data_IF_888315650587
#
_entry.id   IF_888315650587
#
_cell.length_a   1.000
_cell.length_b   1.000
_cell.length_c   1.000
_cell.angle_alpha   90.00
_cell.angle_beta   90.00
_cell.angle_gamma   90.00
#
_symmetry.space_group_name_H-M   'P 1'
#
loop_
_entity.id
_entity.type
_entity.pdbx_description
1 polymer ?
#
# COMPACT_ATOMS: atom_id res chain seq x y z
N UNK A 1 4.38 -18.15 -6.56
CA UNK A 1 3.28 -18.84 -7.29
C UNK A 1 2.33 -19.37 -6.86
N UNK A 2 1.11 -18.15 -7.47
CA UNK A 2 -0.33 -18.17 -7.32
C UNK A 2 -0.94 -18.80 -8.16
N UNK A 3 -2.14 -19.56 -7.49
CA UNK A 3 -2.72 -20.31 -8.90
C UNK A 3 -3.86 -19.73 -9.37
N UNK A 4 -4.24 -19.77 -10.30
CA UNK A 4 -5.70 -19.20 -10.71
C UNK A 4 -6.46 -20.53 -11.71
N UNK A 5 -8.01 -20.02 -11.31
CA UNK A 5 -8.73 -20.86 -11.60
C UNK A 5 -10.31 -20.02 -11.99
N UNK A 6 -10.65 -20.15 -13.74
CA UNK A 6 -12.10 -20.19 -13.62
C UNK A 6 -13.23 -20.43 -13.10
N UNK A 7 -14.00 -20.24 -12.48
CA UNK A 7 -15.09 -20.32 -12.57
C UNK A 7 -16.52 -20.27 -13.34
N UNK A 8 -17.69 -20.46 -12.70
CA UNK A 8 -19.01 -20.00 -13.37
C UNK A 8 -19.34 -17.90 -12.99
N UNK A 9 -18.75 -17.58 -13.84
CA UNK A 9 -18.68 -16.03 -13.57
C UNK A 9 -17.71 -14.70 -12.80
N UNK A 10 -16.96 -15.82 -12.43
CA UNK A 10 -15.43 -15.30 -11.67
C UNK A 10 -14.34 -16.18 -11.99
N UNK A 11 -13.34 -15.79 -11.44
CA UNK A 11 -11.98 -15.63 -11.72
C UNK A 11 -11.21 -15.59 -9.83
N UNK A 12 -10.84 -17.25 -9.75
CA UNK A 12 -9.96 -17.47 -8.31
C UNK A 12 -8.57 -17.44 -8.43
N UNK A 13 -8.08 -16.53 -7.45
CA UNK A 13 -6.76 -16.64 -7.46
C UNK A 13 -6.51 -17.04 -6.01
N UNK A 14 -5.73 -17.95 -5.64
CA UNK A 14 -4.88 -18.92 -4.12
C UNK A 14 -3.52 -18.86 -4.28
N UNK A 15 -3.28 -18.57 -2.98
CA UNK A 15 -1.85 -18.50 -2.95
C UNK A 15 -1.24 -19.50 -2.09
N UNK A 16 -0.07 -20.03 -2.37
CA UNK A 16 0.64 -20.92 -2.54
C UNK A 16 0.61 -21.95 -1.14
N UNK A 17 0.15 -21.26 -0.23
CA UNK A 17 -0.03 -21.96 0.91
C UNK A 17 -1.80 -22.00 1.25
N UNK A 18 -2.41 -21.84 0.10
CA UNK A 18 -4.17 -21.74 0.26
C UNK A 18 -4.45 -21.32 1.76
N UNK A 19 -3.78 -19.66 1.89
CA UNK A 19 -4.55 -19.61 3.14
C UNK A 19 -5.24 -18.18 2.44
N UNK A 20 -5.15 -17.62 1.33
CA UNK A 20 -5.87 -16.52 0.86
C UNK A 20 -6.55 -17.30 -0.68
N UNK A 21 -7.70 -16.52 -0.61
CA UNK A 21 -8.31 -16.39 -1.86
C UNK A 21 -9.25 -15.11 -2.10
N UNK A 22 -8.69 -14.81 -3.68
CA UNK A 22 -9.05 -13.64 -4.11
C UNK A 22 -10.06 -13.88 -5.21
N UNK A 23 -11.30 -13.27 -5.35
CA UNK A 23 -12.31 -13.97 -6.45
C UNK A 23 -12.51 -12.75 -7.16
N UNK A 24 -12.09 -12.32 -8.61
CA UNK A 24 -12.56 -11.43 -9.66
C UNK A 24 -14.05 -11.85 -9.82
N UNK A 25 -14.76 -10.73 -9.42
CA UNK A 25 -16.38 -10.80 -10.05
C UNK A 25 -17.11 -9.72 -11.13
N UNK A 26 -17.45 -9.84 -12.32
CA UNK A 26 -18.16 -8.27 -12.45
C UNK A 26 -19.34 -9.06 -12.64
N UNK A 27 -20.88 -8.32 -12.48
CA UNK A 27 -22.11 -8.33 -12.08
C UNK A 27 -22.71 -7.05 -12.90
N UNK A 28 -23.74 -6.93 -13.68
CA UNK A 28 -24.55 -6.23 -13.94
C UNK A 28 -25.41 -5.32 -12.78
N UNK A 29 -25.69 -4.14 -12.88
CA UNK A 29 -26.03 -3.47 -11.19
C UNK A 29 -25.11 -1.73 -11.28
N UNK A 30 -26.12 -1.09 -10.51
CA UNK A 30 -25.28 -0.23 -10.16
C UNK A 30 -26.08 0.14 -8.09
N UNK A 31 -26.55 -0.95 -7.63
CA UNK A 31 -26.38 -1.13 -6.47
C UNK A 31 -25.17 -2.03 -6.06
N UNK A 32 -23.85 -1.74 -5.69
CA UNK A 32 -23.07 -1.96 -4.75
C UNK A 32 -23.19 -3.08 -3.47
N UNK A 33 -24.25 -2.95 -2.80
CA UNK A 33 -24.07 -3.41 -1.92
C UNK A 33 -24.91 -4.60 -2.02
N UNK A 34 -25.77 -4.74 -3.33
CA UNK A 34 -26.78 -5.86 -3.50
C UNK A 34 -25.96 -6.59 -4.45
N UNK A 35 -24.93 -5.92 -5.42
CA UNK A 35 -23.91 -6.94 -6.49
C UNK A 35 -23.16 -7.58 -5.48
N UNK A 36 -22.31 -6.65 -4.19
CA UNK A 36 -21.80 -7.62 -2.91
C UNK A 36 -21.88 -8.64 -2.77
N UNK A 37 -23.71 -8.82 -2.02
CA UNK A 37 -24.04 -10.11 -1.62
C UNK A 37 -24.01 -10.85 -3.03
N UNK A 38 -24.73 -10.62 -4.24
CA UNK A 38 -24.12 -11.29 -5.26
C UNK A 38 -23.08 -12.07 -5.64
N UNK A 39 -22.41 -11.25 -5.42
CA UNK A 39 -20.89 -11.77 -5.93
C UNK A 39 -20.67 -13.37 -5.00
N UNK A 40 -20.77 -12.90 -3.36
CA UNK A 40 -20.57 -13.83 -2.37
C UNK A 40 -21.14 -15.05 -2.85
N UNK A 41 -22.42 -14.83 -3.00
CA UNK A 41 -23.89 -16.03 -2.99
C UNK A 41 -23.22 -16.93 -4.76
N UNK A 42 -22.59 -16.50 -5.68
CA UNK A 42 -22.16 -16.72 -6.64
C UNK A 42 -20.72 -17.50 -6.46
N UNK A 43 -19.93 -17.01 -5.59
CA UNK A 43 -18.66 -18.30 -5.02
C UNK A 43 -19.08 -19.39 -4.41
N UNK A 44 -19.95 -18.87 -3.19
CA UNK A 44 -20.46 -19.74 -1.56
C UNK A 44 -21.74 -19.65 -1.82
N UNK A 45 -22.89 -20.32 -2.73
CA UNK A 45 -24.29 -20.13 -2.47
C UNK A 45 -24.71 -20.03 -0.47
N UNK A 46 -23.77 -20.77 0.06
CA UNK A 46 -24.03 -20.96 1.74
C UNK A 46 -23.70 -19.57 2.46
N UNK A 47 -23.15 -18.55 1.58
CA UNK A 47 -22.67 -17.66 2.71
C UNK A 47 -23.56 -16.76 3.46
N UNK A 48 -23.42 -16.99 4.57
CA UNK A 48 -24.79 -16.28 5.50
C UNK A 48 -23.54 -15.40 6.85
N UNK A 49 -22.72 -14.83 6.49
CA UNK A 49 -21.58 -13.99 7.05
C UNK A 49 -22.21 -12.57 7.41
N UNK A 50 -22.56 -11.86 8.49
CA UNK A 50 -22.79 -10.70 9.20
C UNK A 50 -21.68 -9.58 8.37
N UNK A 51 -22.43 -8.75 7.84
CA UNK A 51 -21.34 -7.46 7.77
C UNK A 51 -21.00 -6.76 9.30
N UNK A 52 -19.83 -6.54 9.04
CA UNK A 52 -19.17 -5.71 10.34
C UNK A 52 -19.17 -4.07 10.10
N UNK A 53 -18.96 -3.64 8.85
CA UNK A 53 -18.78 -2.42 8.23
C UNK A 53 -18.57 -2.26 7.16
N UNK A 54 -19.32 -1.47 6.64
CA UNK A 54 -19.33 -0.31 5.06
C UNK A 54 -18.58 0.42 5.56
N UNK A 55 -17.94 1.34 4.18
CA UNK A 55 -17.18 2.08 4.17
C UNK A 55 -17.36 2.52 2.10
N UNK A 56 -17.80 3.99 2.22
CA UNK A 56 -17.41 4.36 0.58
C UNK A 56 -16.64 5.14 0.85
N UNK A 57 -15.76 4.72 0.21
CA UNK A 57 -14.36 6.15 0.20
C UNK A 57 -14.86 6.83 -0.89
N UNK A 58 -14.29 7.97 -1.35
CA UNK A 58 -13.96 8.77 -2.75
C UNK A 58 -13.65 8.31 -3.99
N UNK A 59 -14.04 8.02 -5.15
CA UNK A 59 -13.86 7.87 -5.97
C UNK A 59 -12.60 8.25 -7.03
N UNK A 60 -12.33 9.47 -6.31
CA UNK A 60 -11.37 10.47 -7.67
C UNK A 60 -11.33 10.84 -9.00
N UNK A 61 -12.70 10.30 -9.34
CA UNK A 61 -13.73 10.77 -10.38
C UNK A 61 -13.61 9.19 -11.51
N UNK A 62 -12.70 8.41 -11.07
CA UNK A 62 -12.44 7.67 -12.27
C UNK A 62 -13.26 6.44 -12.13
N UNK A 63 -14.46 5.95 -11.45
CA UNK A 63 -15.57 4.92 -11.12
C UNK A 63 -16.62 5.94 -10.82
N UNK A 64 -17.79 5.66 -10.94
CA UNK A 64 -18.81 5.85 -10.40
C UNK A 64 -19.06 6.11 -8.44
N UNK A 65 -18.52 5.05 -8.15
CA UNK A 65 -19.09 4.44 -6.71
C UNK A 65 -17.51 3.73 -6.29
N UNK A 66 -17.66 3.60 -4.93
CA UNK A 66 -16.52 2.68 -4.27
C UNK A 66 -17.69 2.32 -3.13
N UNK A 67 -17.33 0.90 -3.31
CA UNK A 67 -18.08 0.40 -1.47
C UNK A 67 -17.14 -0.63 -1.24
N UNK A 68 -16.58 -0.15 -0.06
CA UNK A 68 -16.04 -1.50 0.63
C UNK A 68 -16.71 -2.51 1.82
N UNK A 69 -16.62 -3.42 2.07
CA UNK A 69 -17.62 -4.19 2.99
C UNK A 69 -16.82 -5.28 3.59
N UNK A 70 -16.54 -5.27 4.78
CA UNK A 70 -15.66 -6.10 5.84
C UNK A 70 -16.82 -6.97 6.90
N UNK A 71 -16.96 -8.08 7.19
CA UNK A 71 -17.56 -9.15 7.30
C UNK A 71 -17.13 -9.59 8.99
N UNK A 72 -18.31 -9.87 9.66
CA UNK A 72 -17.56 -10.35 11.36
C UNK A 72 -17.47 -11.91 11.00
N UNK A 73 -16.23 -12.39 11.08
CA UNK A 73 -16.17 -13.47 10.80
C UNK A 73 -16.31 -15.05 12.23
N UNK A 74 -16.32 -13.99 12.93
CA UNK A 74 -15.68 -14.88 14.16
C UNK A 74 -14.89 -14.96 14.99
N UNK A 75 -13.54 -14.73 13.92
CA UNK A 75 -12.39 -15.60 14.32
C UNK A 75 -11.31 -14.09 13.73
N UNK A 76 -11.12 -13.64 14.86
CA UNK A 76 -9.88 -12.38 14.45
C UNK A 76 -8.88 -12.87 13.99
N UNK A 77 -8.35 -13.91 13.55
CA UNK A 77 -7.57 -14.61 12.87
C UNK A 77 -7.69 -14.74 10.88
N UNK A 78 -9.40 -14.10 10.76
CA UNK A 78 -9.44 -14.43 9.47
C UNK A 78 -10.46 -13.40 9.25
N UNK A 79 -9.87 -13.12 7.76
CA UNK A 79 -9.92 -11.32 6.99
C UNK A 79 -10.52 -11.58 5.80
N UNK A 80 -12.38 -11.60 5.72
CA UNK A 80 -13.07 -11.43 4.75
C UNK A 80 -13.98 -10.38 4.65
N UNK A 81 -13.49 -9.70 3.37
CA UNK A 81 -14.12 -8.03 2.68
C UNK A 81 -13.97 -8.66 1.20
N UNK A 82 -14.92 -7.30 0.78
CA UNK A 82 -15.34 -6.85 -0.31
C UNK A 82 -15.17 -5.60 -0.80
N UNK A 83 -14.45 -5.41 -2.09
CA UNK A 83 -14.08 -4.06 -2.56
C UNK A 83 -14.84 -4.60 -3.79
N UNK A 84 -16.06 -3.21 -3.93
CA UNK A 84 -16.65 -3.12 -5.18
C UNK A 84 -16.48 -1.77 -6.12
N UNK A 85 -16.46 -1.58 -7.34
CA UNK A 85 -16.30 -0.48 -7.93
C UNK A 85 -17.36 0.02 -8.74
N UNK A 86 -18.02 0.45 -9.25
CA UNK A 86 -19.35 0.69 -10.01
C UNK A 86 -18.25 1.63 -11.30
N UNK A 87 -18.68 1.30 -12.30
CA UNK A 87 -18.79 1.88 -13.86
C UNK A 87 -19.49 1.61 -14.39
N UNK A 88 -20.48 2.17 -15.44
CA UNK A 88 -21.19 2.42 -16.74
C UNK A 88 -22.32 1.35 -16.42
N UNK A 89 -22.69 1.15 -15.09
CA UNK A 89 -24.07 0.18 -14.97
C UNK A 89 -23.54 -0.84 -14.53
N UNK A 90 -22.14 -1.49 -14.65
CA UNK A 90 -21.62 -2.68 -13.79
C UNK A 90 -21.11 -2.70 -12.36
N UNK A 91 -20.99 -3.38 -11.46
CA UNK A 91 -20.19 -3.44 -10.18
C UNK A 91 -19.01 -4.67 -10.56
N UNK A 92 -17.90 -4.12 -10.84
CA UNK A 92 -16.21 -5.05 -10.53
C UNK A 92 -16.35 -5.23 -9.07
N UNK A 93 -15.93 -6.40 -8.22
CA UNK A 93 -15.52 -7.21 -7.27
C UNK A 93 -14.29 -7.63 -7.30
N UNK A 94 -13.91 -7.33 -6.13
CA UNK A 94 -12.63 -8.08 -5.63
C UNK A 94 -13.03 -8.64 -3.91
N UNK A 95 -13.58 -10.29 -4.14
CA UNK A 95 -13.95 -10.64 -2.34
C UNK A 95 -12.76 -11.56 -2.03
N UNK A 96 -11.90 -10.91 -1.23
CA UNK A 96 -10.82 -11.48 -0.35
C UNK A 96 -11.18 -11.97 0.72
N UNK A 97 -10.97 -13.76 1.15
CA UNK A 97 -11.33 -14.66 2.08
C UNK A 97 -9.94 -15.03 2.67
N UNK A 98 -9.32 -14.45 3.84
CA UNK A 98 -7.79 -14.99 3.81
C UNK A 98 -7.39 -14.98 5.72
N UNK A 99 -6.45 -15.76 5.48
CA UNK A 99 -6.04 -15.75 6.74
C UNK A 99 -4.99 -14.34 7.72
N UNK A 100 -5.52 -14.07 8.14
CA UNK A 100 -4.09 -12.58 8.41
C UNK A 100 -3.11 -12.99 8.62
N UNK A 101 -2.29 -13.98 8.77
CA UNK A 101 -0.87 -14.38 8.86
C UNK A 101 -0.46 -14.62 7.14
N UNK A 102 -1.07 -14.75 6.08
CA UNK A 102 -1.57 -15.10 4.88
C UNK A 102 -0.87 -13.80 4.26
N UNK A 103 -2.29 -12.97 5.04
CA UNK A 103 -2.58 -11.40 4.38
C UNK A 103 -1.22 -10.44 4.47
N UNK A 104 -0.80 -10.77 5.64
CA UNK A 104 0.32 -9.78 6.14
C UNK A 104 1.38 -10.79 4.94
N UNK A 105 1.64 -12.01 5.02
CA UNK A 105 2.86 -12.62 4.33
C UNK A 105 2.63 -12.18 2.72
N UNK A 106 1.92 -12.19 2.15
CA UNK A 106 1.39 -11.72 0.75
C UNK A 106 0.79 -10.44 0.28
N UNK A 107 0.96 -9.69 1.26
CA UNK A 107 0.51 -8.08 0.96
C UNK A 107 0.29 -7.53 -0.51
N UNK A 108 2.14 -7.78 -0.75
CA UNK A 108 2.22 -7.08 -2.05
C UNK A 108 1.56 -7.66 -3.47
N UNK A 109 1.87 -9.55 -3.24
CA UNK A 109 1.08 -10.08 -4.01
C UNK A 109 -0.09 -9.56 -4.25
N UNK A 110 -1.36 -9.71 -3.30
CA UNK A 110 -2.65 -8.72 -2.92
C UNK A 110 -2.82 -7.92 -3.54
N UNK A 111 -1.74 -6.51 -3.01
CA UNK A 111 -1.60 -5.40 -3.29
C UNK A 111 -1.89 -5.40 -5.30
N UNK A 112 -1.01 -6.45 -5.98
CA UNK A 112 -0.92 -6.58 -7.58
C UNK A 112 -1.84 -6.87 -7.72
N UNK A 113 -2.29 -8.27 -7.55
CA UNK A 113 -3.89 -8.95 -7.84
C UNK A 113 -4.57 -7.43 -7.80
N UNK A 114 -5.09 -7.10 -7.02
CA UNK A 114 -5.94 -5.67 -6.54
C UNK A 114 -5.58 -4.70 -7.40
N UNK A 115 -4.79 -3.87 -8.14
CA UNK A 115 -3.82 -3.15 -8.58
C UNK A 115 -4.24 -3.39 -10.15
N UNK A 116 -3.90 -5.13 -10.28
CA UNK A 116 -3.95 -5.51 -11.42
C UNK A 116 -5.38 -5.84 -12.21
N UNK A 117 -6.84 -5.70 -11.43
CA UNK A 117 -7.95 -5.82 -12.27
C UNK A 117 -8.43 -5.01 -12.60
N UNK A 118 -8.12 -4.42 -13.94
CA UNK A 118 -7.84 -3.35 -14.88
C UNK A 118 -9.91 -3.16 -15.27
N UNK A 119 -10.53 -1.98 -14.96
CA UNK A 119 -11.95 -1.91 -15.37
C UNK A 119 -11.62 -1.38 -16.47
N UNK A 120 -12.01 -2.08 -17.70
CA UNK A 120 -12.06 -1.95 -19.15
C UNK A 120 -12.41 -0.84 -19.66
N UNK A 121 -14.10 -0.36 -18.98
CA UNK A 121 -14.44 0.46 -19.24
C UNK A 121 -13.54 1.62 -18.90
N UNK A 122 -12.95 1.90 -18.09
CA UNK A 122 -12.64 3.29 -17.41
C UNK A 122 -11.06 3.87 -18.43
N UNK A 123 -11.62 5.00 -18.98
CA UNK A 123 -10.68 5.51 -20.06
C UNK A 123 -9.75 5.91 -19.16
N UNK A 124 -8.51 5.26 -20.01
CA UNK A 124 -7.43 6.18 -19.33
C UNK A 124 -6.87 7.16 -20.05
N UNK A 125 -6.13 8.53 -18.81
CA UNK A 125 -5.87 9.25 -19.42
C UNK A 125 -4.47 9.17 -20.22
N UNK A 126 -4.62 8.87 -21.48
CA UNK A 126 -3.08 9.47 -21.76
C UNK A 126 -2.44 10.80 -21.77
N UNK A 127 -1.46 10.50 -21.49
CA UNK A 127 -0.88 12.20 -20.68
C UNK A 127 0.66 12.44 -21.66
N UNK A 128 1.43 11.29 -22.31
CA UNK A 128 2.57 11.05 -23.12
C UNK A 128 2.31 12.37 -24.39
N UNK A 129 1.38 12.37 -24.50
CA UNK A 129 1.23 13.94 -25.29
C UNK A 129 0.96 15.03 -24.94
N UNK A 130 0.51 14.90 -23.63
CA UNK A 130 -0.10 16.28 -23.03
C UNK A 130 1.08 17.17 -22.67
N UNK A 131 0.92 18.32 -23.31
CA UNK A 131 1.72 19.57 -22.38
C UNK A 131 1.37 19.88 -20.75
N UNK A 132 2.22 20.24 -20.07
CA UNK A 132 2.10 20.15 -18.77
C UNK A 132 1.31 22.01 -18.41
N UNK A 133 0.13 21.25 -17.70
CA UNK A 133 -0.97 22.62 -17.56
C UNK A 133 0.06 23.89 -16.83
N UNK A 134 0.01 25.10 -16.97
CA UNK A 134 0.41 26.07 -16.09
C UNK A 134 -0.26 25.99 -14.77
N UNK A 135 0.56 25.78 -13.39
CA UNK A 135 0.38 26.11 -12.13
C UNK A 135 -0.45 27.35 -11.39
N UNK A 136 -1.71 28.03 -12.60
CA UNK A 136 -2.12 28.83 -12.74
C UNK A 136 -3.47 29.20 -11.28
N UNK A 137 -4.06 30.41 -11.00
CA UNK A 137 -4.69 31.03 -9.95
C UNK A 137 -6.00 29.46 -10.08
N UNK A 138 -6.62 29.19 -11.23
CA UNK A 138 -7.59 27.97 -11.47
C UNK A 138 -7.16 26.62 -11.04
N UNK A 139 -6.03 26.17 -11.43
CA UNK A 139 -5.94 24.90 -10.85
C UNK A 139 -5.81 25.17 -9.57
N UNK A 140 -4.48 26.33 -9.00
CA UNK A 140 -4.22 26.63 -7.48
C UNK A 140 -6.00 26.27 -6.76
N UNK A 141 -6.56 26.90 -7.29
CA UNK A 141 -8.04 26.96 -6.38
C UNK A 141 -8.65 25.83 -6.34
N UNK A 142 -8.86 25.00 -7.79
CA UNK A 142 -9.14 23.61 -7.24
C UNK A 142 -8.74 22.49 -6.49
N UNK A 143 -7.23 23.00 -6.83
CA UNK A 143 -6.27 22.26 -5.53
C UNK A 143 -6.69 22.90 -4.24
N UNK A 144 -6.52 24.02 -3.43
CA UNK A 144 -7.41 24.48 -2.32
C UNK A 144 -8.39 23.57 -2.10
N UNK A 145 -9.65 23.55 -2.78
CA UNK A 145 -10.90 23.26 -2.67
C UNK A 145 -11.01 22.04 -2.24
N UNK A 146 -10.04 20.92 -3.37
CA UNK A 146 -9.86 19.67 -2.40
C UNK A 146 -9.18 18.85 -1.49
N UNK A 147 -7.99 19.40 -1.23
CA UNK A 147 -7.60 19.47 0.23
C UNK A 147 -8.22 19.53 0.89
N UNK A 148 -9.16 21.06 1.16
CA UNK A 148 -9.96 21.43 2.29
C UNK A 148 -11.30 20.12 2.60
N UNK A 149 -11.84 20.01 1.25
CA UNK A 149 -12.98 19.07 1.43
C UNK A 149 -12.27 17.72 2.05
N UNK A 150 -11.36 17.06 1.52
CA UNK A 150 -10.45 15.78 2.40
C UNK A 150 -9.94 15.68 3.46
N UNK A 151 -9.42 17.67 4.24
CA UNK A 151 -9.07 17.78 5.62
C UNK A 151 -10.69 17.37 6.24
N UNK A 152 -11.18 17.93 5.79
CA UNK A 152 -12.60 17.25 6.53
C UNK A 152 -13.22 16.38 6.56
N UNK A 153 -13.34 15.46 5.49
CA UNK A 153 -13.93 14.40 5.38
C UNK A 153 -13.22 13.03 6.00
N UNK A 154 -11.63 13.35 6.05
CA UNK A 154 -11.25 12.11 6.81
C UNK A 154 -10.81 12.58 8.56
N UNK A 155 -11.49 13.80 8.69
CA UNK A 155 -10.76 14.73 9.73
C UNK A 155 -9.47 14.42 10.31
N UNK A 156 -8.55 15.03 9.28
CA UNK A 156 -7.28 15.02 9.03
C UNK A 156 -6.58 16.78 9.88
N UNK A 157 -5.81 16.87 10.92
CA UNK A 157 -6.02 18.35 11.18
C UNK A 157 -5.57 19.09 10.47
N UNK A 158 -4.55 19.05 9.25
CA UNK A 158 -3.88 19.69 8.86
C UNK A 158 -2.79 19.03 7.50
N UNK A 159 -2.44 19.81 6.61
CA UNK A 159 -1.54 19.32 5.49
C UNK A 159 -0.62 20.55 5.02
N UNK A 160 0.41 20.81 5.07
CA UNK A 160 1.57 21.06 3.47
C UNK A 160 1.48 20.85 2.45
N UNK A 161 1.81 22.00 1.31
CA UNK A 161 2.22 21.90 0.29
C UNK A 161 2.51 22.22 -0.21
N UNK A 162 3.60 21.62 -1.19
CA UNK A 162 4.70 22.58 -2.75
C UNK A 162 4.35 22.06 -3.80
N UNK A 163 4.41 22.88 -4.45
CA UNK A 163 4.54 22.34 -5.89
C UNK A 163 5.56 22.97 -6.11
N UNK A 164 6.69 22.20 -7.38
CA UNK A 164 7.95 22.74 -8.00
C UNK A 164 7.98 22.76 -9.12
N UNK A 165 8.30 23.49 -10.14
CA UNK A 165 8.08 23.46 -11.35
C UNK A 165 9.51 23.66 -11.99
N UNK A 166 9.96 23.32 -13.21
CA UNK A 166 11.35 23.90 -13.56
C UNK A 166 12.39 23.97 -12.56
N UNK A 167 12.41 23.27 -11.56
CA UNK A 167 13.46 23.99 -10.64
C UNK A 167 12.67 24.87 -9.72
N UNK A 168 11.67 25.57 -9.62
CA UNK A 168 11.67 26.77 -8.73
C UNK A 168 10.35 26.18 -7.95
N UNK A 169 9.65 26.58 -6.32
CA UNK A 169 9.08 26.90 -5.83
C UNK A 169 7.50 27.25 -6.59
N UNK A 170 7.07 26.68 -7.43
CA UNK A 170 5.86 28.04 -7.84
C UNK A 170 4.52 28.01 -6.85
N UNK A 171 3.95 27.38 -5.86
CA UNK A 171 3.47 27.51 -4.64
C UNK A 171 3.95 26.51 -3.44
N UNK A 172 3.09 26.89 -2.39
CA UNK A 172 3.61 26.77 -1.18
C UNK A 172 2.71 26.58 -0.23
N UNK A 173 2.03 26.00 0.39
CA UNK A 173 0.55 26.62 1.67
C UNK A 173 0.62 25.46 2.62
N UNK A 174 0.23 25.86 4.21
CA UNK A 174 -0.15 25.15 5.03
C UNK A 174 -1.61 25.62 5.07
N UNK A 175 -2.76 24.16 5.42
CA UNK A 175 -3.76 24.18 5.75
C UNK A 175 -4.33 23.36 7.20
N UNK A 176 -4.96 23.94 7.67
CA UNK A 176 -5.80 23.71 9.21
C UNK A 176 -4.37 23.93 10.61
N UNK A 177 -4.15 23.07 11.22
CA UNK A 177 -3.30 22.87 12.60
C UNK A 177 -2.31 21.82 12.27
N UNK A 178 -0.87 22.65 12.79
CA UNK A 178 -0.32 21.84 13.06
C UNK A 178 -0.42 20.69 14.08
N UNK A 179 -0.93 21.21 15.04
CA UNK A 179 -1.51 20.75 16.55
C UNK A 179 -2.72 21.27 17.12
N UNK A 180 -3.92 20.06 16.89
CA UNK A 180 -4.75 20.40 17.34
C UNK A 180 -5.25 20.57 19.08
N UNK A 181 -4.19 20.67 19.62
CA UNK A 181 -3.97 20.81 21.16
C UNK A 181 -3.83 22.36 21.14
N UNK A 182 -2.74 23.15 20.90
CA UNK A 182 -2.43 24.06 20.84
C UNK A 182 -2.80 25.38 19.64
N UNK A 183 -3.87 24.31 18.46
CA UNK A 183 -4.12 25.48 17.30
C UNK A 183 -3.42 25.91 16.44
N UNK A 184 -1.76 25.67 16.93
CA UNK A 184 -1.21 26.09 15.88
C UNK A 184 -1.28 25.68 14.44
N UNK A 185 -1.11 26.96 13.72
CA UNK A 185 -1.05 26.69 12.15
C UNK A 185 -0.52 25.79 11.61
N UNK A 186 -1.14 25.28 10.98
CA UNK A 186 0.29 24.43 9.42
C UNK A 186 0.46 25.30 8.55
N UNK A 187 1.98 25.52 8.86
CA UNK A 187 2.71 26.61 7.46
C UNK A 187 3.49 25.53 6.64
N UNK A 188 3.88 26.34 5.69
CA UNK A 188 5.16 25.95 4.54
C UNK A 188 6.21 25.34 5.21
N UNK A 189 6.72 25.82 6.56
CA UNK A 189 8.19 25.52 6.72
C UNK A 189 7.58 24.81 8.63
N UNK A 190 6.28 24.03 8.57
CA UNK A 190 6.29 23.20 9.45
C UNK A 190 7.12 22.11 8.97
N UNK A 191 7.65 21.29 10.31
CA UNK A 191 8.11 19.85 10.37
C UNK A 191 6.92 19.13 10.73
N UNK A 192 6.94 18.27 9.36
CA UNK A 192 6.15 17.04 9.55
C UNK A 192 6.90 15.48 9.18
N UNK A 193 6.71 14.90 9.96
CA UNK A 193 7.24 13.38 10.03
C UNK A 193 6.81 12.90 8.58
N UNK A 194 8.13 12.93 7.59
CA UNK A 194 7.63 11.95 5.83
C UNK A 194 7.25 10.57 6.05
N UNK A 195 7.52 9.40 7.23
CA UNK A 195 7.83 8.45 6.98
C UNK A 195 8.37 7.76 5.75
N UNK A 196 7.62 7.16 5.25
CA UNK A 196 8.88 6.25 3.87
C UNK A 196 9.67 6.59 3.09
N UNK A 197 8.71 8.09 3.29
CA UNK A 197 9.83 8.79 2.51
C UNK A 197 11.17 9.08 2.81
N UNK A 198 11.69 8.43 3.91
CA UNK A 198 13.22 8.27 4.44
C UNK A 198 13.79 7.39 3.64
N UNK A 199 13.02 6.19 2.92
CA UNK A 199 13.83 5.47 1.85
C UNK A 199 14.32 5.66 1.42
N UNK A 200 13.80 6.61 0.07
CA UNK A 200 14.29 7.31 -0.79
C UNK A 200 15.60 7.73 -0.66
N UNK A 201 15.40 8.98 0.71
CA UNK A 201 17.07 9.21 1.13
C UNK A 201 18.29 8.39 1.31
N UNK A 202 17.58 7.36 2.14
CA UNK A 202 18.65 6.50 2.29
C UNK A 202 19.16 5.80 1.40
N UNK A 203 18.45 5.26 0.02
CA UNK A 203 19.14 4.85 -0.78
C UNK A 203 19.73 5.79 -1.87
N UNK A 204 19.15 6.84 -2.22
CA UNK A 204 19.97 7.83 -2.67
C UNK A 204 21.48 7.61 -1.71
N UNK A 205 21.96 8.10 -0.55
CA UNK A 205 23.23 8.12 0.41
C UNK A 205 23.79 6.75 0.06
N UNK A 206 22.87 5.57 0.20
CA UNK A 206 24.07 4.50 -0.34
C UNK A 206 24.59 4.61 -2.03
N UNK A 207 23.92 5.10 -2.85
CA UNK A 207 24.17 5.56 -3.82
C UNK A 207 25.33 6.51 -4.28
N UNK A 208 25.49 7.46 -3.23
CA UNK A 208 27.00 8.27 -3.22
C UNK A 208 27.80 7.28 -3.13
N UNK A 209 27.68 6.37 -1.77
CA UNK A 209 28.64 5.59 -1.57
C UNK A 209 29.25 4.20 -2.54
N UNK A 210 28.19 3.97 -3.61
CA UNK A 210 28.40 3.60 -5.00
C UNK A 210 29.03 4.14 -5.78
N UNK A 211 29.17 5.58 -6.04
CA UNK A 211 29.72 6.43 -7.00
C UNK A 211 31.11 6.47 -6.41
N UNK A 212 31.30 6.63 -5.35
CA UNK A 212 32.09 6.83 -4.51
C UNK A 212 33.45 5.43 -4.51
N UNK A 213 33.30 4.45 -5.06
CA UNK A 213 33.76 3.27 -5.08
C UNK A 213 33.50 2.70 -3.73
N UNK A 214 33.29 3.00 -3.12
CA UNK A 214 33.27 2.74 -1.55
C UNK A 214 32.70 0.97 -1.14
N UNK A 215 31.21 0.48 -1.88
CA UNK A 215 31.00 -0.35 -2.40
C UNK A 215 30.35 -0.50 -3.42
N UNK A 216 29.85 -1.36 -4.14
CA UNK A 216 28.99 -1.93 -4.83
C UNK A 216 27.46 -2.01 -4.39
N UNK A 217 26.52 -2.51 -5.29
CA UNK A 217 24.75 -3.19 -5.05
C UNK A 217 25.51 -4.50 -4.94
N UNK A 218 26.19 -4.92 -5.52
CA UNK A 218 26.48 -6.51 -5.20
C UNK A 218 27.65 -6.85 -4.25
N UNK A 219 28.22 -6.11 -3.16
CA UNK A 219 28.42 -6.22 -1.88
C UNK A 219 27.72 -6.89 -0.96
N UNK A 220 28.31 -7.98 -0.12
CA UNK A 220 27.39 -8.95 0.99
C UNK A 220 27.31 -7.50 1.71
N UNK A 221 26.07 -7.25 2.82
CA UNK A 221 26.07 -6.50 3.75
C UNK A 221 27.28 -6.96 4.96
N UNK A 222 27.13 -8.56 5.12
CA UNK A 222 28.48 -9.02 6.38
C UNK A 222 29.65 -8.49 6.38
N UNK A 223 30.24 -7.93 4.97
CA UNK A 223 31.28 -7.21 4.25
C UNK A 223 31.09 -6.28 5.24
N UNK A 224 30.26 -4.90 4.95
CA UNK A 224 30.00 -3.85 5.54
C UNK A 224 30.01 -3.38 7.09
N UNK A 225 29.15 -4.75 7.66
CA UNK A 225 28.71 -4.73 8.74
C UNK A 225 29.25 -5.97 9.70
N UNK A 226 29.73 -6.39 9.95
CA UNK A 226 30.24 -7.53 10.33
C UNK A 226 29.40 -8.51 11.19
N UNK A 227 28.75 -7.49 12.12
CA UNK A 227 27.34 -8.09 13.00
C UNK A 227 26.00 -8.47 12.58
N UNK A 228 26.29 -8.03 10.68
CA UNK A 228 24.82 -8.63 10.13
C UNK A 228 24.85 -9.90 10.41
N UNK A 229 23.44 -10.02 10.27
CA UNK A 229 23.35 -11.40 10.88
C UNK A 229 21.86 -11.77 10.38
N UNK A 230 21.27 -12.86 9.71
CA UNK A 230 19.84 -13.27 9.49
C UNK A 230 19.89 -14.38 10.41
N UNK A 231 18.60 -15.24 10.58
CA UNK A 231 18.39 -15.89 11.00
C UNK A 231 18.99 -17.38 10.06
N UNK A 232 19.30 -17.08 8.78
CA UNK A 232 19.96 -18.23 8.38
C UNK A 232 21.23 -17.75 7.95
N UNK A 233 21.91 -18.71 8.38
CA UNK A 233 23.79 -18.46 7.80
C UNK A 233 24.00 -18.52 6.74
N UNK A 234 23.37 -19.00 5.52
CA UNK A 234 23.46 -19.00 4.33
C UNK A 234 23.24 -17.78 3.38
N UNK A 235 22.22 -17.05 4.12
CA UNK A 235 21.54 -16.20 3.39
C UNK A 235 22.36 -14.54 3.99
N UNK A 236 23.15 -15.00 5.08
CA UNK A 236 23.62 -13.97 6.29
C UNK A 236 25.03 -13.76 5.36
N UNK A 237 25.40 -14.55 4.47
CA UNK A 237 26.65 -14.45 3.96
C UNK A 237 26.50 -13.88 1.92
N UNK A 238 25.10 -14.24 1.56
CA UNK A 238 24.77 -13.86 0.35
C UNK A 238 23.74 -12.71 0.25
N UNK A 239 23.19 -12.16 1.52
CA UNK A 239 22.21 -10.74 1.47
C UNK A 239 23.53 -9.82 1.12
N UNK A 240 23.07 -8.91 -0.50
CA UNK A 240 24.02 -7.50 -0.86
C UNK A 240 22.92 -6.68 -0.26
N UNK A 241 23.92 -5.54 -0.95
CA UNK A 241 23.31 -4.15 -0.71
C UNK A 241 21.87 -4.09 -1.68
N UNK A 242 22.09 -4.49 -2.84
CA UNK A 242 20.59 -4.64 -3.66
C UNK A 242 19.90 -5.65 -2.79
N UNK A 243 19.92 -6.19 -1.72
CA UNK A 243 18.61 -7.45 -2.11
C UNK A 243 18.02 -6.22 -0.20
N UNK A 244 19.05 -5.53 0.12
CA UNK A 244 18.46 -4.48 1.13
C UNK A 244 17.60 -3.56 0.67
N UNK A 245 17.61 -2.86 -0.46
CA UNK A 245 16.83 -2.02 -1.28
C UNK A 245 15.88 -2.50 -2.16
N UNK A 246 15.72 -3.77 -2.32
CA UNK A 246 14.79 -4.11 -3.63
C UNK A 246 13.37 -4.98 -2.69
N UNK A 247 14.08 -4.79 -1.44
CA UNK A 247 13.05 -5.72 -0.33
C UNK A 247 12.28 -6.87 -0.98
N UNK A 248 13.38 -7.67 -1.40
CA UNK A 248 12.97 -9.11 -2.01
C UNK A 248 14.42 -10.23 -1.50
N UNK A 249 14.28 -9.44 -0.03
CA UNK A 249 15.10 -10.79 1.09
C UNK A 249 14.04 -12.14 1.73
N UNK A 250 12.72 -11.53 1.64
CA UNK A 250 12.11 -12.57 2.48
C UNK A 250 11.48 -12.21 3.96
N UNK A 251 12.26 -10.90 4.33
CA UNK A 251 11.87 -10.62 5.64
C UNK A 251 10.69 -9.55 5.68
N UNK A 252 9.68 -10.33 7.06
CA UNK A 252 8.35 -10.08 7.11
C UNK A 252 8.77 -8.20 8.00
N UNK A 253 7.64 -7.06 7.49
CA UNK A 253 7.30 -6.14 8.29
C UNK A 253 7.42 -6.11 9.76
N UNK A 254 7.62 -5.33 10.26
CA UNK A 254 7.47 -5.33 11.98
C UNK A 254 7.03 -3.57 12.40
N UNK A 255 6.04 -3.40 11.78
CA UNK A 255 6.20 -1.80 11.49
C UNK A 255 5.15 -1.69 12.94
N UNK A 256 4.73 -2.47 13.78
CA UNK A 256 4.12 -2.08 15.03
C UNK A 256 5.41 -2.40 15.90
N UNK A 257 6.80 -3.10 15.99
CA UNK A 257 7.67 -2.64 16.88
C UNK A 257 7.88 -1.38 16.79
N UNK A 258 8.65 -0.99 15.35
CA UNK A 258 8.71 0.46 15.19
C UNK A 258 7.88 1.37 15.96
N UNK A 259 6.79 1.12 15.43
CA UNK A 259 5.75 2.16 16.47
C UNK A 259 5.61 2.10 17.72
N UNK A 260 5.74 1.52 17.84
CA UNK A 260 5.46 1.38 19.50
C UNK A 260 6.81 1.60 20.59
N UNK A 261 7.56 1.04 19.65
CA UNK A 261 8.74 1.17 20.81
C UNK A 261 9.83 1.56 19.78
N UNK A 262 9.90 2.73 18.92
CA UNK A 262 10.62 3.35 18.33
C UNK A 262 12.12 4.19 19.29
N UNK A 263 11.08 4.64 20.39
CA UNK A 263 11.95 5.62 21.66
C UNK A 263 12.58 4.99 22.28
N UNK A 264 12.95 3.87 22.47
CA UNK A 264 13.45 2.68 22.87
C UNK A 264 14.55 1.82 21.95
N UNK A 265 14.83 1.74 20.73
CA UNK A 265 15.74 1.04 19.87
C UNK A 265 16.53 1.77 19.33
N UNK A 266 17.49 1.21 19.36
CA UNK A 266 18.61 1.76 18.57
C UNK A 266 18.69 1.21 17.02
N UNK A 267 19.49 1.75 16.43
CA UNK A 267 19.45 1.02 14.56
C UNK A 267 20.51 -0.01 15.18
N UNK A 268 21.25 -0.14 15.42
CA UNK A 268 21.84 -1.42 16.35
C UNK A 268 21.05 -2.36 16.87
N UNK A 269 19.84 -2.29 17.87
CA UNK A 269 19.16 -3.15 18.02
C UNK A 269 18.44 -3.80 16.95
N UNK A 270 17.73 -2.51 16.34
CA UNK A 270 17.20 -3.29 15.17
C UNK A 270 17.75 -3.92 13.89
N UNK A 271 19.04 -3.91 13.53
CA UNK A 271 19.95 -4.64 12.83
C UNK A 271 20.17 -5.98 13.34
N UNK A 272 20.14 -6.26 14.33
CA UNK A 272 20.38 -7.21 15.40
C UNK A 272 19.15 -8.22 15.47
N UNK A 273 18.08 -7.54 15.65
CA UNK A 273 17.04 -8.35 15.43
C UNK A 273 16.61 -9.16 14.36
N UNK A 274 17.54 -8.99 13.21
CA UNK A 274 17.21 -9.64 12.15
C UNK A 274 17.96 -11.02 12.44
N UNK A 275 18.27 -10.98 13.08
CA UNK A 275 18.47 -12.35 13.72
C UNK A 275 17.90 -13.39 14.07
N UNK A 276 16.79 -13.11 14.03
CA UNK A 276 15.61 -13.90 14.99
C UNK A 276 14.41 -14.11 14.23
N UNK A 277 14.70 -13.43 12.57
CA UNK A 277 13.03 -13.33 12.15
C UNK A 277 12.99 -14.69 11.14
N UNK A 278 11.65 -15.22 11.18
CA UNK A 278 11.03 -16.38 10.43
C UNK A 278 10.83 -15.38 8.81
N UNK A 279 11.68 -16.07 8.22
CA UNK A 279 11.75 -15.58 6.49
C UNK A 279 9.95 -15.70 6.22
N UNK A 280 9.28 -15.02 5.55
CA UNK A 280 7.59 -15.49 5.12
C UNK A 280 7.76 -15.95 3.82
N UNK A 281 8.62 -15.61 2.90
CA UNK A 281 9.33 -15.80 1.46
C UNK A 281 10.48 -16.70 1.47
N UNK A 282 10.99 -17.42 0.32
CA UNK A 282 12.15 -17.88 0.25
C UNK A 282 12.85 -16.59 -0.55
N UNK A 283 14.28 -16.53 -0.33
CA UNK A 283 14.98 -15.07 -0.89
C UNK A 283 14.93 -15.17 -2.41
N UNK A 284 14.53 -13.67 -2.07
CA UNK A 284 14.27 -13.49 -3.81
C UNK A 284 12.94 -14.17 -4.49
N UNK A 285 12.09 -14.77 -3.90
CA UNK A 285 10.59 -15.52 -4.26
C UNK A 285 9.76 -14.42 -4.52
N UNK A 286 9.38 -13.24 -3.79
CA UNK A 286 8.38 -11.91 -3.60
C UNK A 286 9.07 -10.64 -3.11
N UNK A 287 8.66 -10.00 -3.58
CA UNK A 287 8.52 -7.95 -3.19
C UNK A 287 7.96 -8.38 -1.95
N UNK A 288 8.65 -8.11 -0.94
CA UNK A 288 8.13 -7.30 0.18
C UNK A 288 8.32 -6.35 0.92
N UNK A 289 8.00 -5.14 1.34
CA UNK A 289 7.81 -4.21 1.59
C UNK A 289 8.37 -4.06 2.87
#
# INVERSE_FOLDING_TARGET
>A
NWTLREGDGYVLLTDPEESIKMYLVVLPGTDLAQATLDAWTLVDPAFDIPVDETVEPPTGGTVDAVLVTTYDTGDDNRILQAVAQGKDGDAYLILIDGQLAGLQKRNAQVSIVGSGFKILAVEETDLSEAEPLPVDTEIIASLEEFITTYLEAFGIPGAVVGIVENGEVVYSKGFGVADPVTGAPMAPDTNVMIGSTGKSLTTMMMGTLVDDGIMSWDTPAIELYPAFKVKDPALTEQITMRNLVCACTGVPRRDLELILNAAEQTAEDTVASLADFEFFTDFGEAFQY
#
